data_IF_615472882304
#
_entry.id   IF_615472882304
#
_cell.length_a   1.000
_cell.length_b   1.000
_cell.length_c   1.000
_cell.angle_alpha   90.00
_cell.angle_beta   90.00
_cell.angle_gamma   90.00
#
_symmetry.space_group_name_H-M   'P 1'
#
loop_
_entity.id
_entity.type
_entity.pdbx_description
1 polymer ?
#
# COMPACT_ATOMS: atom_id res chain seq x y z
N UNK A 1 -5.61 -22.53 -3.48
CA UNK A 1 -4.75 -22.21 -2.04
C UNK A 1 -4.23 -20.75 -2.00
N UNK A 2 -4.17 -19.66 -1.18
CA UNK A 2 -2.96 -18.79 -1.76
C UNK A 2 -2.11 -19.40 -0.84
N UNK A 3 -0.47 -18.65 -1.19
CA UNK A 3 0.57 -19.35 -0.42
C UNK A 3 0.38 -18.13 0.90
N UNK A 4 -0.71 -17.65 1.40
CA UNK A 4 -0.95 -16.77 2.43
C UNK A 4 -1.42 -16.87 3.70
N UNK A 5 -0.98 -18.90 4.01
CA UNK A 5 -1.25 -19.22 5.86
C UNK A 5 -0.71 -20.19 6.42
N UNK A 6 0.51 -20.65 5.80
CA UNK A 6 1.49 -21.32 6.58
C UNK A 6 2.51 -20.46 7.15
N UNK A 7 1.98 -20.40 8.41
CA UNK A 7 3.31 -19.66 9.24
C UNK A 7 3.58 -21.39 9.78
N UNK A 8 4.56 -22.02 9.16
CA UNK A 8 5.01 -23.11 8.91
C UNK A 8 5.90 -23.12 10.19
N UNK A 9 5.92 -23.81 11.42
CA UNK A 9 6.41 -23.75 13.17
C UNK A 9 8.38 -23.90 12.08
N UNK A 10 8.91 -23.07 12.40
CA UNK A 10 10.19 -23.26 12.38
C UNK A 10 10.99 -22.35 11.14
N UNK A 11 10.23 -22.02 10.12
CA UNK A 11 10.79 -20.74 9.23
C UNK A 11 10.30 -19.54 9.85
N UNK A 12 11.59 -18.49 9.38
CA UNK A 12 11.68 -17.02 9.90
C UNK A 12 10.62 -16.23 9.63
N UNK A 13 9.87 -15.38 10.13
CA UNK A 13 9.07 -14.42 9.75
C UNK A 13 10.05 -13.59 8.70
N UNK A 14 10.85 -13.52 8.25
CA UNK A 14 11.60 -12.10 7.52
C UNK A 14 12.26 -13.92 7.03
N UNK A 15 12.91 -13.80 5.32
CA UNK A 15 13.22 -14.33 4.48
C UNK A 15 13.89 -13.90 3.70
N UNK A 16 13.63 -12.92 3.32
CA UNK A 16 15.01 -11.85 2.80
C UNK A 16 16.01 -10.79 3.32
N UNK A 17 16.82 -10.18 3.43
CA UNK A 17 17.12 -8.84 4.26
C UNK A 17 16.15 -7.22 3.34
N UNK A 18 16.22 -6.50 4.94
CA UNK A 18 15.55 -5.31 4.39
C UNK A 18 17.19 -4.69 3.77
N UNK A 19 16.80 -3.92 2.18
CA UNK A 19 18.11 -3.72 1.45
C UNK A 19 18.01 -2.10 1.39
N UNK A 20 16.74 -1.80 1.31
CA UNK A 20 16.53 -0.32 0.94
C UNK A 20 15.05 -0.43 2.07
N UNK A 21 15.32 1.22 2.26
CA UNK A 21 14.23 2.05 2.75
C UNK A 21 14.00 2.76 1.83
N UNK A 22 13.09 3.43 1.34
CA UNK A 22 12.69 4.46 0.48
C UNK A 22 11.19 5.60 1.73
N UNK A 23 12.54 6.85 2.05
CA UNK A 23 11.62 7.31 2.47
C UNK A 23 10.81 8.70 1.21
N UNK A 24 10.02 8.41 0.95
CA UNK A 24 8.75 8.70 -0.14
C UNK A 24 7.32 8.75 0.31
N UNK A 25 6.65 9.58 0.93
CA UNK A 25 5.08 9.54 0.70
C UNK A 25 4.68 9.71 -0.53
N UNK A 26 3.17 9.02 -0.67
CA UNK A 26 2.73 8.97 -1.82
C UNK A 26 2.60 10.24 -2.68
N UNK A 27 2.75 9.81 -4.28
CA UNK A 27 2.44 11.41 -4.89
C UNK A 27 4.36 11.69 -5.54
N UNK A 28 5.10 10.97 -4.76
CA UNK A 28 6.71 11.46 -4.45
C UNK A 28 7.34 10.63 -6.04
N UNK A 29 6.64 9.96 -7.07
CA UNK A 29 7.21 8.95 -7.71
C UNK A 29 7.62 7.35 -7.09
N UNK A 30 6.68 6.81 -5.72
CA UNK A 30 7.13 5.64 -5.30
C UNK A 30 6.75 4.46 -6.41
N UNK A 31 6.09 4.36 -7.06
CA UNK A 31 5.39 3.55 -8.27
C UNK A 31 7.20 3.79 -9.26
N UNK A 32 7.53 4.38 -9.78
CA UNK A 32 8.69 4.54 -10.19
C UNK A 32 9.56 3.80 -9.76
N UNK A 33 10.02 4.46 -8.23
CA UNK A 33 11.18 4.31 -7.52
C UNK A 33 11.01 2.46 -7.17
N UNK A 34 9.87 2.11 -6.98
CA UNK A 34 9.29 0.94 -7.19
C UNK A 34 9.58 -0.23 -8.03
N UNK A 35 9.54 0.40 -9.63
CA UNK A 35 9.82 -0.05 -10.53
C UNK A 35 11.98 -0.38 -10.88
N UNK A 36 12.21 0.86 -10.46
CA UNK A 36 13.33 1.07 -10.58
C UNK A 36 14.51 0.11 -9.53
N UNK A 37 14.23 0.02 -8.41
CA UNK A 37 14.91 -0.85 -7.79
C UNK A 37 14.47 -2.49 -8.39
N UNK A 38 13.45 -2.63 -8.65
CA UNK A 38 13.10 -3.84 -9.26
C UNK A 38 14.48 -4.23 -10.58
N UNK A 39 14.17 -3.30 -11.55
CA UNK A 39 15.25 -3.40 -12.20
C UNK A 39 16.87 -3.46 -12.01
N UNK A 40 17.10 -2.78 -10.64
CA UNK A 40 18.17 -2.64 -9.94
C UNK A 40 18.47 -4.36 -9.27
N UNK A 41 17.46 -5.15 -8.83
CA UNK A 41 18.00 -7.19 -8.35
C UNK A 41 17.28 -6.39 -7.27
N UNK A 42 17.04 -5.43 -6.54
CA UNK A 42 16.04 -5.33 -5.38
C UNK A 42 14.44 -5.52 -4.98
N UNK A 43 14.18 -6.89 -5.00
CA UNK A 43 12.94 -7.34 -5.45
C UNK A 43 12.00 -7.21 -4.60
N UNK A 44 11.12 -7.57 -4.80
CA UNK A 44 9.56 -7.40 -3.50
C UNK A 44 9.71 -5.70 -2.88
N UNK A 45 9.71 -4.98 -3.45
CA UNK A 45 9.78 -3.61 -3.19
C UNK A 45 7.85 -3.63 -2.32
N UNK A 46 7.88 -2.99 -1.04
CA UNK A 46 6.32 -3.24 -0.49
C UNK A 46 5.87 -1.36 -0.73
N UNK A 47 4.94 -1.59 -0.99
CA UNK A 47 4.00 0.05 -1.71
C UNK A 47 2.29 -0.67 -0.79
N UNK A 48 1.83 0.74 -1.38
CA UNK A 48 0.02 0.34 -0.94
C UNK A 48 -0.62 -0.68 -1.98
N UNK A 49 -0.15 -0.56 -3.00
CA UNK A 49 -0.62 -1.53 -4.10
C UNK A 49 0.00 -2.69 -3.35
N UNK A 50 0.70 -3.18 -2.44
CA UNK A 50 0.87 -4.50 -1.84
C UNK A 50 0.12 -5.21 -0.80
N UNK A 51 -0.50 -3.80 0.03
CA UNK A 51 -1.48 -4.31 0.92
C UNK A 51 -3.29 -3.97 0.16
N UNK A 52 -3.11 -3.42 -0.79
CA UNK A 52 -4.66 -3.72 -1.79
C UNK A 52 -4.84 -5.27 -2.33
N UNK A 53 -3.50 -6.00 -2.53
CA UNK A 53 -3.25 -7.41 -2.91
C UNK A 53 -3.30 -8.06 -1.93
N UNK A 54 -3.29 -8.14 -0.90
CA UNK A 54 -3.08 -8.81 0.95
C UNK A 54 -4.57 -8.33 1.74
N UNK A 55 -5.05 -7.76 1.28
CA UNK A 55 -6.36 -7.44 1.99
C UNK A 55 -6.95 -8.14 3.25
N UNK A 56 -6.97 -9.27 3.26
CA UNK A 56 -6.78 -10.43 4.14
C UNK A 56 -6.08 -10.45 5.57
N UNK A 57 -5.19 -9.58 5.57
CA UNK A 57 -3.93 -10.07 6.51
C UNK A 57 -3.21 -8.45 6.53
N UNK A 58 -2.94 -7.76 5.71
CA UNK A 58 -2.01 -6.50 5.84
C UNK A 58 -2.72 -5.24 6.37
N UNK A 59 -3.75 -5.05 6.29
CA UNK A 59 -4.69 -4.02 6.92
C UNK A 59 -4.74 -4.38 8.25
N UNK A 60 -4.93 -5.69 8.65
CA UNK A 60 -4.90 -5.42 10.46
C UNK A 60 -3.49 -5.07 11.15
N UNK A 61 -2.18 -5.53 10.48
CA UNK A 61 -1.19 -5.22 10.85
C UNK A 61 -0.69 -4.12 10.71
N UNK A 62 -1.31 -3.07 9.80
CA UNK A 62 -0.70 -1.61 9.72
C UNK A 62 -1.68 -1.12 10.57
N UNK A 63 -3.06 -1.12 10.96
CA UNK A 63 -4.11 -1.15 12.04
C UNK A 63 -2.60 -0.89 12.98
N UNK A 64 -2.62 -1.97 13.58
CA UNK A 64 -1.64 -2.11 15.00
C UNK A 64 -0.36 -1.06 15.10
N UNK A 65 0.30 -0.95 13.99
CA UNK A 65 1.25 -0.63 13.46
C UNK A 65 1.29 1.32 14.14
N UNK A 66 0.18 1.86 13.35
CA UNK A 66 -0.33 2.95 13.47
C UNK A 66 -0.65 3.54 14.77
N UNK A 67 -1.84 2.30 15.40
CA UNK A 67 -1.91 2.71 16.16
C UNK A 67 -1.20 3.24 17.69
N UNK A 68 -0.15 1.89 17.37
CA UNK A 68 0.68 1.96 18.60
C UNK A 68 1.80 3.19 18.08
N UNK A 69 2.19 3.63 16.84
CA UNK A 69 3.16 4.66 16.85
C UNK A 69 2.50 6.54 17.18
N UNK A 70 0.55 6.40 17.06
CA UNK A 70 0.32 7.46 16.79
C UNK A 70 -0.66 7.49 18.11
N UNK A 71 -1.09 6.47 18.76
CA UNK A 71 -1.87 6.67 19.83
C UNK A 71 -1.47 5.56 21.01
N UNK A 72 -0.31 5.42 21.01
CA UNK A 72 0.51 4.98 22.08
C UNK A 72 0.14 3.64 22.81
N UNK A 73 -0.64 2.78 21.65
CA UNK A 73 -2.30 1.74 21.70
C UNK A 73 -1.14 -0.02 21.32
N UNK A 74 -0.66 -0.64 22.29
CA UNK A 74 -0.24 -1.55 22.28
C UNK A 74 1.31 -1.47 21.49
N UNK A 75 2.11 -2.53 21.19
CA UNK A 75 3.41 -2.26 20.94
C UNK A 75 3.70 -3.23 18.96
N UNK A 76 4.64 -2.66 18.37
CA UNK A 76 4.48 -3.34 16.95
C UNK A 76 6.21 -3.20 17.19
N UNK A 77 6.56 -4.15 16.74
CA UNK A 77 8.41 -4.84 17.23
C UNK A 77 8.70 -4.88 16.10
N UNK A 78 10.09 -5.47 16.31
CA UNK A 78 10.82 -6.08 14.79
C UNK A 78 10.13 -7.40 14.31
N UNK A 79 9.64 -7.96 15.69
CA UNK A 79 9.10 -9.59 15.18
C UNK A 79 7.62 -9.16 13.98
N UNK A 80 7.02 -8.24 14.34
CA UNK A 80 5.92 -7.59 13.37
C UNK A 80 6.30 -6.99 12.23
N UNK A 81 7.54 -5.83 12.28
CA UNK A 81 7.83 -5.71 10.83
C UNK A 81 8.33 -7.34 9.89
N UNK A 82 9.08 -8.00 10.69
CA UNK A 82 9.71 -8.96 10.03
C UNK A 82 8.52 -10.09 9.56
N UNK A 83 7.20 -10.11 10.03
CA UNK A 83 6.04 -10.70 9.83
C UNK A 83 5.28 -9.91 8.36
N UNK A 84 5.35 -8.34 8.63
CA UNK A 84 4.82 -7.62 7.41
C UNK A 84 5.32 -7.62 6.09
N UNK A 85 6.72 -7.16 6.56
CA UNK A 85 7.97 -6.88 5.22
C UNK A 85 8.95 -8.07 4.88
N UNK A 86 8.81 -8.89 5.71
CA UNK A 86 9.69 -10.09 5.91
C UNK A 86 10.11 -10.69 4.19
N UNK A 87 9.31 -10.72 3.17
CA UNK A 87 9.08 -10.60 2.07
C UNK A 87 10.05 -10.02 1.10
N UNK A 88 10.00 -8.44 1.57
CA UNK A 88 10.12 -7.76 1.12
C UNK A 88 11.51 -7.19 1.45
N UNK A 89 12.90 -6.90 0.26
CA UNK A 89 13.75 -6.40 0.51
C UNK A 89 13.87 -4.72 0.19
N UNK A 90 12.82 -4.11 0.28
CA UNK A 90 12.93 -3.05 0.50
C UNK A 90 11.39 -2.39 0.67
N UNK A 91 10.97 -1.13 1.13
CA UNK A 91 9.59 -0.73 1.24
C UNK A 91 9.34 1.00 1.27
N UNK A 92 8.51 1.74 0.38
CA UNK A 92 8.77 2.79 -0.72
C UNK A 92 6.79 3.00 -0.04
N UNK A 93 6.46 4.36 0.07
CA UNK A 93 5.06 4.90 -0.35
C UNK A 93 4.38 4.46 1.20
N UNK A 94 3.11 5.04 1.41
CA UNK A 94 2.34 4.61 2.65
C UNK A 94 1.58 3.50 2.02
N UNK A 95 1.85 2.46 3.21
CA UNK A 95 1.91 3.44 4.45
C UNK A 95 3.41 2.96 5.30
N UNK A 96 4.12 2.22 4.78
CA UNK A 96 5.58 2.54 5.01
C UNK A 96 6.30 3.83 5.73
N UNK A 97 6.43 4.86 4.80
CA UNK A 97 7.30 5.74 4.85
C UNK A 97 6.88 6.90 6.10
N UNK A 98 6.15 6.90 7.11
CA UNK A 98 5.47 7.21 8.02
C UNK A 98 6.98 7.00 9.05
N UNK A 99 7.33 4.96 8.90
CA UNK A 99 7.80 4.60 9.69
C UNK A 99 9.07 4.52 8.99
N UNK A 100 9.95 5.29 8.43
CA UNK A 100 11.05 5.31 7.73
C UNK A 100 11.89 4.99 8.84
N UNK A 101 11.65 6.36 9.89
CA UNK A 101 13.15 5.97 10.74
C UNK A 101 13.42 5.29 11.76
N UNK A 102 12.05 4.41 11.99
CA UNK A 102 12.29 3.32 12.52
C UNK A 102 12.92 2.08 12.40
N UNK A 103 12.55 1.91 11.14
CA UNK A 103 12.50 0.85 10.12
C UNK A 103 14.27 1.22 9.31
N UNK A 104 14.89 2.29 9.85
CA UNK A 104 16.28 2.08 9.63
C UNK A 104 17.06 1.82 10.79
N UNK A 105 16.18 2.54 12.24
CA UNK A 105 16.86 2.05 13.08
C UNK A 105 17.07 0.32 13.33
N UNK A 106 16.10 -0.19 12.68
CA UNK A 106 15.58 -1.98 12.87
C UNK A 106 16.04 -2.60 12.31
N UNK A 107 17.22 -1.78 11.01
CA UNK A 107 17.52 -2.27 9.84
C UNK A 107 18.69 -1.49 9.44
N UNK A 108 19.94 -1.53 10.36
CA UNK A 108 21.02 -0.01 10.36
C UNK A 108 22.07 -0.90 8.90
N UNK A 109 21.89 -1.90 8.18
CA UNK A 109 22.41 -2.72 6.98
C UNK A 109 21.81 -1.57 5.94
N UNK A 110 20.27 -1.30 5.74
CA UNK A 110 19.74 -0.97 4.37
C UNK A 110 20.10 0.34 4.19
N UNK A 111 20.11 0.78 3.26
CA UNK A 111 20.48 1.85 2.76
C UNK A 111 19.34 2.40 2.35
N UNK A 112 19.22 3.93 2.95
CA UNK A 112 18.10 4.85 2.61
C UNK A 112 18.02 6.13 1.98
N UNK A 113 16.73 5.79 0.76
CA UNK A 113 16.65 6.87 -0.17
C UNK A 113 15.66 7.99 0.71
N UNK A 114 15.72 9.08 0.47
CA UNK A 114 14.87 9.97 0.56
C UNK A 114 14.37 10.56 -0.38
N UNK A 115 13.38 9.99 -1.14
CA UNK A 115 12.28 10.19 -2.29
C UNK A 115 11.95 11.26 -1.84
N UNK A 116 11.89 12.83 -2.67
CA UNK A 116 11.54 14.04 -2.37
C UNK A 116 10.99 14.47 -3.32
N UNK A 117 9.82 15.78 -3.59
CA UNK A 117 9.21 16.17 -4.40
C UNK A 117 9.39 18.08 -3.74
N UNK A 118 9.12 18.61 -4.92
CA UNK A 118 8.64 19.74 -4.62
C UNK A 118 7.00 19.75 -3.77
N UNK A 119 7.06 20.47 -2.60
CA UNK A 119 5.60 20.33 -1.46
C UNK A 119 4.04 20.61 -2.40
N UNK A 120 4.93 21.50 -3.56
CA UNK A 120 3.23 22.18 -3.96
C UNK A 120 3.15 21.27 -4.88
N UNK A 121 3.80 20.62 -5.61
CA UNK A 121 3.58 19.82 -6.85
C UNK A 121 3.11 18.64 -6.18
N UNK A 122 3.73 18.38 -4.99
CA UNK A 122 2.94 16.96 -4.18
C UNK A 122 1.78 17.04 -4.00
N UNK A 123 1.35 17.82 -3.48
CA UNK A 123 -0.06 18.71 -3.08
C UNK A 123 -0.68 18.64 -4.32
N UNK A 124 -0.50 19.37 -4.90
CA UNK A 124 -1.53 19.05 -6.44
C UNK A 124 -1.80 17.43 -7.23
N UNK A 125 -0.69 17.25 -6.65
CA UNK A 125 -0.79 15.66 -7.30
C UNK A 125 -1.86 14.75 -6.75
N UNK A 126 -1.34 15.00 -5.14
CA UNK A 126 -2.25 14.12 -4.11
C UNK A 126 -3.54 14.64 -4.05
N UNK A 127 -3.88 16.08 -4.53
CA UNK A 127 -5.27 16.24 -4.18
C UNK A 127 -6.18 15.87 -5.24
N UNK A 128 -5.63 15.84 -6.43
CA UNK A 128 -6.07 15.11 -8.32
C UNK A 128 -5.55 13.72 -8.10
N UNK A 129 -5.29 12.98 -7.59
CA UNK A 129 -5.41 11.53 -7.35
C UNK A 129 -5.93 10.95 -6.53
N UNK A 130 -5.38 10.69 -4.77
CA UNK A 130 -5.45 9.87 -3.74
C UNK A 130 -6.66 10.56 -3.00
N UNK A 131 -6.71 11.72 -2.76
CA UNK A 131 -7.72 12.24 -2.75
C UNK A 131 -9.35 11.72 -2.90
N UNK A 132 -9.08 12.46 -4.57
CA UNK A 132 -10.09 11.58 -5.57
C UNK A 132 -10.96 10.27 -5.10
N UNK A 133 -10.21 9.57 -5.30
CA UNK A 133 -10.03 8.18 -5.35
C UNK A 133 -11.00 7.60 -3.90
N UNK A 134 -10.65 8.73 -2.77
CA UNK A 134 -11.60 7.96 -1.16
C UNK A 134 -12.11 8.51 -1.38
N UNK A 135 -12.44 9.38 -1.52
CA UNK A 135 -14.00 10.30 -1.99
C UNK A 135 -15.19 9.70 -3.41
N UNK A 136 -16.16 10.05 -2.40
CA UNK A 136 -17.39 9.32 -3.34
C UNK A 136 -17.82 10.76 -4.43
N UNK A 137 -17.44 10.14 -5.80
CA UNK A 137 -17.73 11.35 -6.83
C UNK A 137 -19.38 11.74 -7.12
N UNK A 138 -20.02 10.50 -6.39
CA UNK A 138 -21.47 10.64 -6.84
C UNK A 138 -22.50 9.99 -5.82
N UNK A 139 -23.84 10.20 -5.84
CA UNK A 139 -24.51 9.94 -4.53
C UNK A 139 -25.19 8.05 -5.00
N UNK A 140 -24.66 7.78 -6.57
CA UNK A 140 -24.75 6.56 -7.10
C UNK A 140 -23.55 5.67 -6.30
N UNK A 141 -22.20 6.24 -6.53
CA UNK A 141 -21.26 5.70 -6.18
C UNK A 141 -20.86 5.77 -4.66
N UNK A 142 -21.85 6.47 -3.56
CA UNK A 142 -22.04 6.49 -2.06
C UNK A 142 -22.62 5.23 -1.81
N UNK A 143 -23.75 5.15 -2.19
CA UNK A 143 -24.54 3.71 -2.42
C UNK A 143 -23.78 2.60 -2.74
N UNK A 144 -23.30 2.44 -3.58
CA UNK A 144 -22.50 1.18 -4.07
C UNK A 144 -21.30 0.63 -3.17
N UNK A 145 -20.38 2.06 -2.69
CA UNK A 145 -19.43 1.98 -1.87
C UNK A 145 -20.13 1.30 -0.09
N UNK A 146 -21.18 1.69 0.46
CA UNK A 146 -22.26 1.67 1.73
C UNK A 146 -22.17 -0.25 0.85
N UNK A 147 -23.21 -0.51 -0.17
CA UNK A 147 -23.08 -1.76 -0.61
C UNK A 147 -22.11 -2.78 -0.33
N UNK A 148 -20.81 -2.36 -1.03
CA UNK A 148 -19.55 -3.33 -0.47
C UNK A 148 -19.25 -3.34 0.83
N UNK A 149 -19.44 -1.79 1.58
CA UNK A 149 -18.90 -2.35 2.86
C UNK A 149 -19.66 -2.80 3.53
N UNK A 150 -20.80 -3.43 3.53
CA UNK A 150 -21.96 -4.36 3.81
C UNK A 150 -21.55 -5.53 3.49
N UNK A 151 -21.62 -6.26 2.63
CA UNK A 151 -21.60 -7.25 1.79
C UNK A 151 -19.74 -7.82 1.21
N UNK A 152 -18.83 -6.78 1.47
CA UNK A 152 -17.26 -7.46 1.26
C UNK A 152 -16.29 -6.91 2.17
N UNK A 153 -15.99 -8.42 3.35
CA UNK A 153 -15.45 -7.95 4.82
C UNK A 153 -14.12 -7.68 3.98
N UNK A 154 -13.47 -7.74 2.84
CA UNK A 154 -12.27 -6.86 2.87
C UNK A 154 -12.07 -5.82 2.53
N UNK A 155 -12.97 -4.88 1.76
CA UNK A 155 -13.44 -3.89 2.26
C UNK A 155 -13.45 -3.16 3.05
N UNK A 156 -14.22 -4.15 4.47
CA UNK A 156 -14.23 -3.58 5.68
C UNK A 156 -12.65 -3.34 6.15
N UNK A 157 -11.78 -4.60 6.13
CA UNK A 157 -10.78 -4.09 6.34
C UNK A 157 -10.09 -3.11 5.81
N UNK A 158 -10.13 -2.63 4.74
CA UNK A 158 -9.48 -1.94 3.79
C UNK A 158 -9.96 -0.58 4.37
N UNK A 159 -11.50 -0.04 4.61
CA UNK A 159 -11.83 0.90 5.01
C UNK A 159 -11.65 1.30 6.71
N UNK A 160 -11.59 0.16 7.29
CA UNK A 160 -10.82 0.85 8.85
C UNK A 160 -9.56 0.70 8.88
N UNK A 161 -8.36 0.08 7.99
CA UNK A 161 -6.98 0.85 7.81
C UNK A 161 -6.87 2.22 7.20
N UNK A 162 -7.69 2.11 6.19
CA UNK A 162 -7.55 3.42 5.42
C UNK A 162 -7.89 4.59 6.29
N UNK A 163 -9.19 4.62 7.23
CA UNK A 163 -9.60 5.43 8.41
C UNK A 163 -8.60 5.97 9.26
N UNK A 164 -7.83 4.72 9.63
CA UNK A 164 -6.52 4.61 11.10
C UNK A 164 -5.19 6.19 10.65
N UNK A 165 -5.12 5.09 9.17
CA UNK A 165 -4.12 5.95 8.33
C UNK A 165 -4.05 7.19 8.17
N UNK A 166 -5.65 7.68 8.00
CA UNK A 166 -5.87 8.86 7.52
C UNK A 166 -5.86 9.61 8.87
N UNK A 167 -6.51 9.44 9.51
CA UNK A 167 -6.53 10.33 10.90
C UNK A 167 -5.44 10.36 12.03
N UNK A 168 -4.81 9.32 11.81
CA UNK A 168 -3.83 9.27 12.89
C UNK A 168 -2.41 9.72 12.09
N UNK A 169 -2.40 9.62 10.67
CA UNK A 169 -1.30 9.84 10.50
C UNK A 169 -0.66 11.55 9.63
N UNK A 170 -2.15 11.40 8.94
CA UNK A 170 -2.55 12.87 7.96
C UNK A 170 -3.72 13.28 8.36
N UNK A 171 -3.45 13.86 9.56
CA UNK A 171 -4.82 14.58 10.64
C UNK A 171 -5.02 15.83 9.54
N UNK A 172 -5.61 15.68 8.24
CA UNK A 172 -5.83 17.22 7.77
C UNK A 172 -6.82 17.09 6.54
N UNK A 173 -7.61 17.82 6.17
CA UNK A 173 -8.53 17.90 4.94
C UNK A 173 -7.61 18.61 3.83
N UNK A 174 -7.38 17.84 2.94
CA UNK A 174 -6.44 17.84 1.61
C UNK A 174 -7.69 18.64 0.87
N UNK A 175 -8.34 18.91 0.46
CA UNK A 175 -9.29 20.09 -0.16
C UNK A 175 -9.16 21.47 0.47
N UNK A 176 -9.18 22.00 1.74
CA UNK A 176 -9.30 23.19 2.55
C UNK A 176 -8.12 23.12 3.23
N UNK A 177 -7.48 22.69 3.50
CA UNK A 177 -6.37 22.39 4.83
C UNK A 177 -5.00 22.27 3.98
N UNK A 178 -4.85 23.02 2.76
CA UNK A 178 -3.49 23.04 2.04
C UNK A 178 -2.32 23.37 2.73
N UNK A 179 -2.56 24.40 3.38
CA UNK A 179 -0.99 24.92 3.99
C UNK A 179 -0.76 23.63 5.21
N UNK A 180 -2.30 22.77 6.18
CA UNK A 180 -1.71 21.85 6.71
C UNK A 180 -1.59 20.87 6.05
N UNK A 181 -1.60 20.55 4.93
CA UNK A 181 -1.03 19.13 4.03
C UNK A 181 0.74 19.70 3.73
N UNK A 182 0.98 20.78 3.32
CA UNK A 182 1.96 21.17 3.15
C UNK A 182 3.10 21.03 4.54
N UNK A 183 2.46 21.41 5.27
CA UNK A 183 3.59 21.44 6.61
C UNK A 183 3.33 20.24 7.07
N UNK A 184 2.50 19.19 6.77
CA UNK A 184 2.78 18.01 7.11
C UNK A 184 3.97 17.21 6.32
N UNK A 185 3.43 17.31 5.31
CA UNK A 185 4.71 17.21 4.32
C UNK A 185 6.34 17.32 4.50
N UNK A 186 6.35 18.64 4.59
CA UNK A 186 7.71 19.04 5.13
C UNK A 186 8.01 18.97 6.81
N UNK A 187 7.34 18.69 7.14
CA UNK A 187 7.56 18.26 9.00
C UNK A 187 8.05 16.42 8.72
N UNK A 188 7.32 15.74 8.07
CA UNK A 188 7.79 14.26 7.44
C UNK A 188 9.22 14.20 7.30
N UNK A 189 9.65 14.99 5.99
CA UNK A 189 10.54 15.25 5.55
C UNK A 189 11.84 15.51 6.44
N UNK A 190 11.50 16.19 7.13
CA UNK A 190 12.43 17.13 8.32
C UNK A 190 12.89 15.65 9.27
N UNK A 191 11.41 14.98 10.10
CA UNK A 191 11.72 13.51 10.95
C UNK A 191 12.83 12.76 9.87
N UNK A 192 12.79 12.94 8.79
CA UNK A 192 13.84 11.30 7.98
C UNK A 192 15.00 12.24 8.40
N UNK A 193 15.46 13.61 7.88
CA UNK A 193 16.16 13.84 7.41
C UNK A 193 17.24 14.04 8.92
N UNK A 194 16.40 14.30 10.22
CA UNK A 194 17.01 14.38 11.34
C UNK A 194 17.22 13.15 12.00
N UNK A 195 16.62 12.13 12.08
CA UNK A 195 16.12 10.85 11.95
C UNK A 195 16.88 9.41 12.42
N UNK A 196 17.72 9.74 10.83
CA UNK A 196 18.28 8.50 10.38
C UNK A 196 19.99 9.20 9.93
N UNK A 197 20.96 8.77 10.21
CA UNK A 197 22.06 8.75 9.87
C UNK A 197 22.62 9.73 8.71
N UNK A 198 23.09 10.55 8.30
CA UNK A 198 23.18 11.16 6.64
C UNK A 198 23.95 10.51 6.01
N UNK A 199 25.14 9.99 6.65
CA UNK A 199 25.97 8.92 5.70
C UNK A 199 25.04 7.35 5.27
N UNK A 200 24.05 7.19 5.68
CA UNK A 200 23.00 5.91 4.95
C UNK A 200 22.27 6.91 3.71
N UNK A 201 22.19 7.71 3.53
CA UNK A 201 20.95 8.56 3.21
C UNK A 201 21.39 9.14 1.31
N UNK A 202 20.47 9.20 0.50
CA UNK A 202 20.77 9.97 -0.93
C UNK A 202 19.48 10.69 -0.29
N UNK A 203 19.32 12.14 -0.68
CA UNK A 203 18.67 13.04 -1.23
C UNK A 203 18.37 12.97 -2.85
N UNK A 204 16.70 12.30 -3.16
CA UNK A 204 16.84 11.84 -4.58
C UNK A 204 15.59 12.31 -5.32
N UNK A 205 15.36 12.81 -6.02
CA UNK A 205 14.35 12.72 -6.96
C UNK A 205 14.04 11.83 -8.39
N UNK A 206 13.28 11.76 -8.65
CA UNK A 206 12.99 10.64 -9.71
C UNK A 206 13.82 11.25 -11.43
N UNK A 207 13.59 12.93 -11.27
CA UNK A 207 14.54 13.37 -12.59
C UNK A 207 15.70 13.38 -12.60
N UNK A 208 16.35 12.71 -11.03
CA UNK A 208 17.86 12.98 -11.04
C UNK A 208 18.27 11.40 -11.37
N UNK A 209 17.35 10.75 -12.22
CA UNK A 209 17.94 9.32 -12.85
C UNK A 209 18.72 8.58 -12.59
N UNK A 210 19.15 7.64 -12.89
CA UNK A 210 20.00 6.48 -12.55
C UNK A 210 21.27 6.71 -11.78
N UNK A 211 22.30 7.21 -12.27
CA UNK A 211 23.35 7.94 -11.84
C UNK A 211 23.87 7.61 -10.20
N UNK A 212 23.08 8.81 -9.87
CA UNK A 212 23.44 8.90 -8.54
C UNK A 212 22.59 7.81 -7.28
N UNK A 213 21.27 7.42 -7.68
CA UNK A 213 20.81 6.29 -7.12
C UNK A 213 21.66 4.76 -7.22
N UNK A 214 22.25 4.10 -8.38
CA UNK A 214 23.34 3.25 -8.55
C UNK A 214 24.50 3.77 -7.82
N UNK A 215 25.15 4.95 -7.88
CA UNK A 215 26.11 5.17 -6.88
C UNK A 215 25.96 5.19 -5.26
N UNK A 216 24.74 5.42 -4.86
CA UNK A 216 24.20 5.61 -3.51
C UNK A 216 24.25 4.12 -3.04
N UNK A 217 23.07 2.84 -4.08
CA UNK A 217 22.88 2.02 -3.68
C UNK A 217 24.02 0.74 -4.20
N UNK A 218 25.39 1.01 -4.84
CA UNK A 218 26.39 0.17 -4.84
C UNK A 218 25.99 -1.13 -6.13
N UNK A 219 25.14 -0.63 -7.04
CA UNK A 219 24.61 -1.35 -8.53
C UNK A 219 25.01 -0.73 -9.86
N UNK A 220 25.22 -1.48 -10.32
CA UNK A 220 24.93 -1.16 -11.85
C UNK A 220 24.28 0.16 -12.40
N UNK A 221 24.38 1.12 -13.76
CA UNK A 221 23.46 1.31 -14.18
C UNK A 221 22.66 -0.16 -15.11
N UNK A 222 21.46 0.37 -15.08
CA UNK A 222 20.65 -0.94 -16.28
C UNK A 222 20.52 -0.54 -17.70
N UNK A 223 21.59 -1.83 -18.35
CA UNK A 223 21.52 -1.84 -19.81
C UNK A 223 20.43 -1.96 -20.61
N UNK A 224 19.96 -2.03 -21.54
CA UNK A 224 18.77 -2.50 -22.12
C UNK A 224 19.26 -2.09 -23.84
N UNK A 225 19.12 -3.30 -24.75
CA UNK A 225 19.26 -3.68 -26.03
C UNK A 225 18.15 -2.58 -26.50
N UNK A 226 18.50 -1.65 -27.56
CA UNK A 226 17.97 -0.49 -28.10
C UNK A 226 17.38 -1.00 -29.22
N UNK A 227 16.06 -1.47 -29.46
CA UNK A 227 15.32 -2.53 -30.92
C UNK A 227 16.14 -1.45 -31.87
N UNK A 228 16.03 -0.02 -32.19
CA UNK A 228 16.29 0.39 -33.62
C UNK A 228 17.54 0.03 -34.22
N UNK A 229 18.57 0.31 -33.01
CA UNK A 229 20.31 -0.09 -33.24
C UNK A 229 20.99 -0.73 -32.99
N UNK A 230 19.98 -1.74 -32.56
CA UNK A 230 20.86 -2.89 -31.55
C UNK A 230 21.50 -2.98 -30.89
N UNK A 231 21.84 -1.76 -30.06
CA UNK A 231 23.44 -1.26 -29.13
C UNK A 231 22.76 -1.58 -27.98
N UNK A 232 23.46 -1.76 -26.63
CA UNK A 232 23.07 -1.79 -25.17
C UNK A 232 23.24 -0.05 -24.94
N UNK A 233 22.02 0.40 -24.76
CA UNK A 233 22.13 1.87 -23.83
C UNK A 233 21.34 1.96 -22.63
N UNK A 234 21.61 2.55 -21.81
CA UNK A 234 21.04 3.11 -20.46
C UNK A 234 19.61 2.76 -20.59
N UNK A 235 18.97 2.09 -19.41
CA UNK A 235 17.14 1.49 -19.45
C UNK A 235 16.56 3.24 -19.42
N UNK A 236 15.99 3.67 -20.38
CA UNK A 236 15.04 4.65 -19.51
C UNK A 236 14.28 4.38 -18.51
N UNK A 237 15.10 5.40 -17.04
CA UNK A 237 14.22 5.30 -16.07
C UNK A 237 12.72 5.34 -15.49
N UNK A 238 11.98 4.30 -15.23
CA UNK A 238 10.52 4.11 -15.40
C UNK A 238 9.72 5.09 -14.97
N UNK A 239 8.76 5.60 -15.64
CA UNK A 239 7.87 6.40 -15.50
C UNK A 239 6.53 5.92 -15.88
N UNK A 240 6.03 5.64 -14.59
CA UNK A 240 4.94 5.18 -14.25
C UNK A 240 3.91 5.43 -12.91
N UNK A 241 2.72 5.39 -13.53
CA UNK A 241 1.14 5.81 -12.60
C UNK A 241 1.35 7.32 -12.69
N UNK A 242 1.34 7.42 -14.29
CA UNK A 242 0.21 8.45 -14.33
C UNK A 242 -1.06 8.38 -14.03
N UNK A 243 -2.08 9.85 -13.98
CA UNK A 243 -3.12 10.25 -13.70
C UNK A 243 -4.06 9.06 -14.11
N UNK A 244 -3.74 8.38 -15.16
CA UNK A 244 -5.07 8.38 -16.14
C UNK A 244 -4.34 6.56 -15.33
N UNK A 245 -3.67 6.29 -15.58
CA UNK A 245 -3.59 4.70 -14.86
C UNK A 245 -3.68 4.26 -13.39
N UNK A 246 -3.55 5.27 -12.74
CA UNK A 246 -4.13 5.29 -11.06
C UNK A 246 -5.44 5.62 -11.06
N UNK A 247 -6.19 6.14 -11.59
CA UNK A 247 -7.75 6.26 -11.90
C UNK A 247 -8.33 4.77 -12.37
N UNK A 248 -7.88 4.25 -13.28
CA UNK A 248 -7.56 2.87 -13.77
C UNK A 248 -7.59 1.95 -12.75
N UNK A 249 -6.74 2.30 -12.02
CA UNK A 249 -6.40 0.64 -11.11
C UNK A 249 -7.31 1.19 -9.81
N UNK A 250 -8.22 2.43 -9.62
CA UNK A 250 -8.93 2.97 -8.53
C UNK A 250 -10.32 1.99 -9.27
N UNK A 251 -10.55 2.11 -10.10
CA UNK A 251 -12.27 1.43 -10.58
C UNK A 251 -11.68 0.08 -10.66
N UNK A 252 -10.60 -0.62 -11.00
CA UNK A 252 -10.68 -2.23 -10.91
C UNK A 252 -10.06 -2.94 -9.32
N UNK A 253 -9.90 -1.69 -8.59
CA UNK A 253 -10.02 -2.22 -7.37
C UNK A 253 -11.52 -2.07 -6.64
N UNK A 254 -12.48 -0.98 -7.02
CA UNK A 254 -13.76 -0.70 -6.83
C UNK A 254 -14.21 -1.97 -7.64
N UNK A 255 -14.25 -2.37 -8.64
CA UNK A 255 -15.53 -3.29 -9.78
C UNK A 255 -14.71 -4.67 -8.70
N UNK A 256 -13.81 -5.31 -8.51
CA UNK A 256 -13.21 -6.14 -7.51
C UNK A 256 -13.65 -6.11 -6.22
N UNK A 257 -14.43 -5.12 -5.42
CA UNK A 257 -15.25 -5.25 -4.46
C UNK A 257 -16.50 -5.18 -4.94
N UNK A 258 -16.98 -4.77 -5.71
CA UNK A 258 -18.45 -4.72 -6.38
C UNK A 258 -18.90 -6.65 -7.02
N UNK A 259 -18.31 -6.99 -7.56
CA UNK A 259 -17.66 -8.55 -7.20
C UNK A 259 -17.74 -9.19 -6.40
N UNK A 260 -16.98 -9.05 -4.82
CA UNK A 260 -17.43 -10.24 -4.08
C UNK A 260 -18.58 -9.87 -3.18
N UNK A 261 -19.07 -8.44 -2.87
CA UNK A 261 -20.28 -8.09 -2.77
C UNK A 261 -21.15 -8.61 -3.57
N UNK A 262 -21.67 -8.94 -4.67
CA UNK A 262 -22.68 -9.44 -5.28
C UNK A 262 -22.43 -11.36 -4.76
N UNK A 263 -21.49 -11.87 -4.98
CA UNK A 263 -21.04 -13.02 -4.45
C UNK A 263 -21.33 -13.13 -3.20
N UNK A 264 -21.23 -12.28 -2.03
CA UNK A 264 -21.64 -13.00 -1.09
C UNK A 264 -23.32 -12.99 -0.74
N UNK A 265 -24.31 -11.34 -1.41
CA UNK A 265 -25.50 -11.29 -1.96
C UNK A 265 -25.66 -12.96 -2.13
N UNK A 266 -25.32 -13.04 -3.44
CA UNK A 266 -26.15 -14.40 -4.19
C UNK A 266 -25.68 -16.22 -3.06
N UNK A 267 -24.83 -15.91 -2.30
CA UNK A 267 -24.63 -16.85 -1.24
C UNK A 267 -25.66 -16.93 -0.43
N UNK A 268 -25.96 -15.71 0.32
CA UNK A 268 -26.70 -15.69 1.23
C UNK A 268 -28.17 -15.86 0.74
N UNK A 269 -28.82 -15.26 -0.41
CA UNK A 269 -30.07 -15.51 -1.00
C UNK A 269 -30.25 -17.06 -1.25
N UNK A 270 -28.83 -18.10 -1.97
CA UNK A 270 -29.20 -19.14 -1.82
C UNK A 270 -29.29 -20.14 -0.44
N UNK A 271 -28.49 -19.66 0.79
CA UNK A 271 -28.97 -20.33 1.61
C UNK A 271 -30.09 -20.05 2.36
N UNK A 272 -31.09 -18.89 2.07
CA UNK A 272 -32.09 -18.53 2.46
C UNK A 272 -33.30 -19.70 1.70
N UNK A 273 -32.76 -19.14 0.48
CA UNK A 273 -34.09 -20.71 -0.36
C UNK A 273 -34.01 -22.19 0.30
N UNK A 274 -32.74 -22.07 0.36
CA UNK A 274 -32.26 -24.13 1.13
C UNK A 274 -32.71 -24.09 2.17
N UNK A 275 -32.69 -23.06 3.09
CA UNK A 275 -33.82 -23.25 4.42
C UNK A 275 -35.02 -23.63 4.35
N UNK A 276 -35.16 -22.15 3.66
CA UNK A 276 -36.77 -22.74 3.16
C UNK A 276 -37.73 -23.73 2.72
N UNK A 277 -36.61 -24.12 1.55
CA UNK A 277 -36.92 -25.18 0.97
C UNK A 277 -37.18 -26.31 1.90
N UNK A 278 -35.76 -26.94 2.84
CA UNK A 278 -36.45 -27.67 4.04
C UNK A 278 -37.11 -27.29 4.47
N UNK A 279 -37.64 -26.28 4.94
CA UNK A 279 -38.56 -25.37 6.25
C UNK A 279 -39.62 -26.65 5.59
N UNK A 280 -40.39 -26.29 4.25
CA UNK A 280 -41.22 -26.23 3.47
C UNK A 280 -41.70 -27.83 3.08
N UNK A 281 -40.38 -28.82 3.27
CA UNK A 281 -40.46 -30.35 3.02
C UNK A 281 -40.51 -30.93 4.61
N UNK A 282 -39.85 -30.12 5.61
CA UNK A 282 -40.40 -30.53 6.64
C UNK A 282 -41.92 -30.84 7.36
N UNK A 283 -42.34 -29.23 7.08
CA UNK A 283 -43.92 -29.07 6.90
C UNK A 283 -44.95 -29.98 6.52
N UNK A 284 -44.30 -30.37 5.48
CA UNK A 284 -45.40 -31.20 4.43
C UNK A 284 -44.93 -32.88 5.04
N UNK A 285 -44.00 -33.16 5.25
CA UNK A 285 -44.02 -34.40 6.37
C UNK A 285 -44.10 -34.62 7.37
N UNK A 286 -44.80 -33.43 8.64
CA UNK A 286 -45.29 -33.20 9.23
C UNK A 286 -46.92 -33.45 9.15
N UNK A 287 -47.14 -33.04 8.41
CA UNK A 287 -48.89 -33.07 7.62
C UNK A 287 -48.88 -34.09 7.21
N UNK A 288 -48.09 -35.09 6.43
CA UNK A 288 -48.71 -36.60 6.35
C UNK A 288 -48.14 -37.33 7.34
N UNK A 289 -47.46 -37.16 8.23
CA UNK A 289 -47.13 -38.49 9.20
C UNK A 289 -47.61 -38.20 10.92
N UNK A 290 -47.79 -36.81 11.37
CA UNK A 290 -48.55 -35.97 12.55
C UNK A 290 -50.16 -35.79 12.56
#
# INVERSE_FOLDING_TARGET
MTMAQLAVAGVPDRVVPMKVIVCGVHRTGTMSMRSALWQLGFHDCYHMHTVLQNLDSHPELWVRAYEAKYSGTGAFGKADWDRLLGNCQACCDMPSAPFSVELAALYPEAKVVILNRDPERWYESALHSVHKAVRPQSMAERVMRMYCYALDSYIRSWVRFSNVMMTRSMPFDHVNEKDKAIAWFNAQYQEFRNGIPAERCIEYRVQDGWKPLCEHLGVAVPMVQDRATGKLVEAPFPRINDRETFAENSRRTFQRSARRAHQTLFAMLGKLAVVAALGYVAWLVWLMFG
#
